data_IF_718949664214
#
_entry.id   IF_718949664214
#
_cell.length_a   1.000
_cell.length_b   1.000
_cell.length_c   1.000
_cell.angle_alpha   90.00
_cell.angle_beta   90.00
_cell.angle_gamma   90.00
#
_symmetry.space_group_name_H-M   'P 1'
#
loop_
_entity.id
_entity.type
_entity.pdbx_description
1 polymer ?
#
# COMPACT_ATOMS: atom_id res chain seq x y z
N UNK A 1 -19.24 17.35 -15.47
CA UNK A 1 -19.38 15.66 -14.94
C UNK A 1 -19.37 15.19 -13.95
N UNK A 2 -19.64 14.47 -13.05
CA UNK A 2 -19.50 12.85 -11.78
C UNK A 2 -18.84 12.00 -12.96
N UNK A 3 -18.77 11.59 -14.33
CA UNK A 3 -18.52 10.93 -14.88
C UNK A 3 -16.82 11.92 -15.34
N UNK A 4 -16.58 12.95 -15.45
CA UNK A 4 -15.22 13.08 -15.08
C UNK A 4 -14.05 12.95 -14.63
N UNK A 5 -15.13 12.91 -13.33
CA UNK A 5 -14.58 12.53 -11.74
C UNK A 5 -14.37 11.20 -12.00
N UNK A 6 -14.82 10.48 -12.35
CA UNK A 6 -14.53 8.87 -12.35
C UNK A 6 -13.71 8.27 -13.49
N UNK A 7 -13.39 9.19 -14.64
CA UNK A 7 -12.52 8.87 -15.51
C UNK A 7 -11.07 9.31 -15.15
N UNK A 8 -11.01 10.15 -14.31
CA UNK A 8 -9.65 10.48 -13.86
C UNK A 8 -9.19 9.91 -12.64
N UNK A 9 -9.80 9.02 -11.71
CA UNK A 9 -9.86 8.06 -10.80
C UNK A 9 -8.30 7.27 -11.06
N UNK A 10 -7.43 7.20 -11.74
CA UNK A 10 -6.20 6.15 -11.47
C UNK A 10 -5.94 5.90 -9.96
N UNK A 11 -5.88 4.68 -9.87
CA UNK A 11 -5.47 4.67 -8.17
C UNK A 11 -4.48 5.63 -7.89
N UNK A 12 -4.05 5.98 -6.85
CA UNK A 12 -3.59 6.79 -6.21
C UNK A 12 -2.09 6.00 -5.40
N UNK A 13 -0.89 6.34 -5.08
CA UNK A 13 -0.01 5.63 -4.56
C UNK A 13 -0.69 5.58 -3.02
N UNK A 14 -1.50 6.28 -2.60
CA UNK A 14 -2.07 6.05 -0.99
C UNK A 14 -3.06 5.02 -2.16
N UNK A 15 -3.87 4.50 -2.86
CA UNK A 15 -4.83 3.94 -2.61
C UNK A 15 -4.56 2.57 -2.73
N UNK A 16 -2.96 2.59 -3.65
CA UNK A 16 -2.48 0.89 -3.75
C UNK A 16 -1.88 0.35 -1.80
N UNK A 17 -1.31 1.43 -1.54
CA UNK A 17 -1.18 1.03 -0.50
C UNK A 17 -2.27 0.18 0.69
N UNK A 18 -3.14 1.28 0.83
CA UNK A 18 -4.32 0.80 1.64
C UNK A 18 -5.16 -0.54 0.87
N UNK A 19 -4.82 -0.47 -0.75
CA UNK A 19 -5.17 -2.12 -0.96
C UNK A 19 -3.89 -3.14 -0.61
N UNK A 20 -2.72 -2.90 -0.25
CA UNK A 20 -1.94 -3.85 -0.14
C UNK A 20 -1.71 -3.96 1.77
N UNK A 21 -2.26 -3.21 2.13
CA UNK A 21 -3.03 -3.14 3.46
C UNK A 21 -3.93 -3.93 3.74
N UNK A 22 -5.34 -3.91 3.17
CA UNK A 22 -6.10 -5.00 2.94
C UNK A 22 -5.82 -6.52 2.47
N UNK A 23 -5.12 -6.29 1.87
CA UNK A 23 -4.40 -7.52 1.03
C UNK A 23 -3.52 -8.94 2.29
N UNK A 24 -2.79 -7.76 3.39
CA UNK A 24 -2.37 -8.10 4.33
C UNK A 24 -3.14 -8.75 5.44
N UNK A 25 -4.14 -7.89 5.79
CA UNK A 25 -5.01 -8.06 6.88
C UNK A 25 -6.39 -9.37 6.62
N UNK A 26 -6.42 -9.57 4.56
CA UNK A 26 -6.70 -10.81 4.51
C UNK A 26 -6.04 -12.39 4.07
N UNK A 27 -5.02 -11.70 4.26
CA UNK A 27 -3.90 -12.79 4.25
C UNK A 27 -3.94 -13.48 3.08
N UNK A 28 -4.14 -12.97 1.75
CA UNK A 28 -3.77 -12.85 0.63
C UNK A 28 -2.11 -12.96 0.16
N UNK A 29 -1.72 -13.21 0.88
CA UNK A 29 -0.22 -13.56 0.32
C UNK A 29 0.39 -13.19 -1.14
N UNK A 30 -0.45 -14.24 -1.89
CA UNK A 30 0.21 -14.38 -3.17
C UNK A 30 -0.20 -13.18 -3.99
N UNK A 31 -1.19 -12.23 -3.69
CA UNK A 31 -1.89 -11.23 -4.77
C UNK A 31 -1.20 -10.03 -3.49
N UNK A 32 -0.82 -10.02 -2.33
CA UNK A 32 0.23 -9.26 -1.95
C UNK A 32 1.73 -8.97 -2.25
N UNK A 33 2.07 -10.03 -2.81
CA UNK A 33 3.16 -10.04 -3.38
C UNK A 33 3.76 -9.75 -4.70
N UNK A 34 2.78 -9.97 -5.55
CA UNK A 34 2.43 -9.69 -7.05
C UNK A 34 1.99 -7.83 -6.71
N UNK A 35 1.28 -7.33 -6.15
CA UNK A 35 1.55 -5.69 -5.75
C UNK A 35 2.52 -5.44 -5.28
N UNK A 36 3.66 -5.70 -4.24
CA UNK A 36 4.37 -5.35 -3.77
C UNK A 36 5.58 -5.48 -5.23
N UNK A 37 5.76 -6.28 -6.07
CA UNK A 37 6.46 -6.21 -6.90
C UNK A 37 6.30 -5.51 -7.93
N UNK A 38 5.27 -5.22 -8.17
CA UNK A 38 5.08 -3.94 -9.31
C UNK A 38 5.13 -2.86 -9.05
N UNK A 39 4.39 -2.66 -7.81
CA UNK A 39 5.01 -1.06 -6.83
C UNK A 39 6.53 -1.06 -7.25
N UNK A 40 7.14 -2.05 -7.14
CA UNK A 40 8.74 -1.88 -7.29
C UNK A 40 9.27 -1.78 -8.23
N UNK A 41 8.20 -2.04 -9.62
CA UNK A 41 8.87 -1.89 -11.04
C UNK A 41 8.36 -0.32 -11.49
N UNK A 42 6.95 -0.07 -10.75
CA UNK A 42 6.68 1.51 -10.89
C UNK A 42 7.29 2.92 -10.28
N UNK A 43 8.40 2.25 -8.83
CA UNK A 43 8.98 3.23 -8.24
C UNK A 43 9.12 3.35 -7.25
N UNK A 44 10.02 4.52 -7.03
CA UNK A 44 10.17 3.96 -5.18
C UNK A 44 8.89 5.04 -4.44
N UNK A 45 8.43 5.91 -4.61
CA UNK A 45 7.44 6.75 -4.20
C UNK A 45 6.44 5.84 -3.59
N UNK A 46 6.01 4.40 -4.00
CA UNK A 46 5.08 3.80 -3.18
C UNK A 46 6.06 3.35 -1.61
N UNK A 47 7.19 3.09 -1.68
CA UNK A 47 8.01 2.51 -0.21
C UNK A 47 7.84 3.77 0.42
N UNK A 48 8.15 5.10 0.24
CA UNK A 48 8.65 6.56 0.46
C UNK A 48 7.56 6.66 1.30
N UNK A 49 6.31 6.60 0.91
CA UNK A 49 4.99 7.32 1.68
C UNK A 49 4.75 6.18 2.27
N UNK A 50 4.19 4.85 2.22
CA UNK A 50 4.62 3.89 3.07
C UNK A 50 5.17 4.31 4.42
N UNK A 51 6.72 4.48 4.07
CA UNK A 51 7.57 4.83 5.44
C UNK A 51 6.80 5.81 6.19
N UNK A 52 7.19 7.06 5.37
CA UNK A 52 6.08 7.91 5.74
C UNK A 52 4.95 7.75 6.97
N UNK A 53 4.06 7.42 6.43
CA UNK A 53 2.62 6.46 6.89
C UNK A 53 3.25 5.57 8.10
N UNK A 54 4.17 4.63 8.18
CA UNK A 54 4.49 3.98 9.24
C UNK A 54 5.02 4.96 10.34
N UNK A 55 6.07 6.24 10.27
CA UNK A 55 7.11 6.79 10.93
C UNK A 55 5.16 7.93 12.06
N UNK A 56 3.90 7.72 11.07
CA UNK A 56 2.99 8.94 11.51
C UNK A 56 1.71 8.24 12.38
N UNK A 57 1.81 6.54 12.10
CA UNK A 57 0.89 6.44 12.82
C UNK A 57 0.91 5.60 14.48
N UNK A 58 0.24 6.03 15.12
CA UNK A 58 0.24 5.51 16.68
C UNK A 58 1.14 4.45 16.79
N UNK A 59 2.14 3.99 17.80
CA UNK A 59 2.40 2.66 18.25
C UNK A 59 1.37 1.33 18.40
N UNK A 60 0.19 1.98 18.97
CA UNK A 60 -0.21 0.79 19.62
C UNK A 60 -1.44 0.16 18.22
N UNK A 61 -1.45 1.09 17.01
CA UNK A 61 -2.67 1.28 15.53
C UNK A 61 -2.50 0.42 15.06
N UNK A 62 -3.38 -0.42 14.11
CA UNK A 62 -3.98 -1.95 13.73
C UNK A 62 -3.27 -1.28 12.32
N UNK A 63 -3.42 0.10 11.75
CA UNK A 63 -2.68 0.20 10.25
C UNK A 63 -1.44 0.29 10.69
N UNK A 64 -0.52 0.62 12.15
CA UNK A 64 0.89 0.72 12.09
C UNK A 64 1.07 -0.71 11.63
N UNK A 65 0.67 -1.94 12.44
CA UNK A 65 0.97 -3.07 12.29
C UNK A 65 0.76 -3.60 10.87
N UNK A 66 0.11 -3.80 10.55
CA UNK A 66 -0.29 -3.80 8.98
C UNK A 66 0.88 -3.51 7.90
N UNK A 67 1.04 -1.97 7.74
CA UNK A 67 2.07 -1.73 7.20
C UNK A 67 3.71 -1.63 7.30
N UNK A 68 3.90 -2.40 8.48
CA UNK A 68 4.97 -2.74 9.15
C UNK A 68 5.14 -4.10 8.48
N UNK A 69 4.28 -5.15 8.94
CA UNK A 69 4.09 -6.31 8.12
C UNK A 69 3.96 -6.21 6.32
N UNK A 70 3.75 -5.62 5.98
CA UNK A 70 3.22 -5.12 4.48
C UNK A 70 4.93 -5.06 4.34
N UNK A 71 5.43 -3.92 4.90
CA UNK A 71 7.04 -3.34 4.45
C UNK A 71 8.00 -5.09 4.75
N UNK A 72 7.95 -5.59 5.32
CA UNK A 72 8.06 -6.47 6.01
C UNK A 72 8.55 -7.84 5.03
N UNK A 73 7.33 -7.79 3.91
CA UNK A 73 7.12 -8.75 2.78
C UNK A 73 7.56 -7.88 1.40
N UNK A 74 8.49 -7.32 1.50
CA UNK A 74 8.85 -6.55 0.75
C UNK A 74 10.23 -7.07 -0.31
N UNK A 75 9.87 -7.38 -0.91
CA UNK A 75 10.99 -8.09 -1.77
C UNK A 75 12.60 -7.36 -1.76
N UNK A 76 13.53 -8.05 -1.57
CA UNK A 76 15.10 -7.32 -1.02
C UNK A 76 15.55 -7.24 -2.97
#
# INVERSE_FOLDING_TARGET
SDEELKAEREATTLDRIHMAMLLQASGRANALRALLRAEQEHGPEFLRLANSLSALYPRDSEEKRLLDAMLLAVPR
#
